data_IF_631387526872
#
_entry.id   IF_631387526872
#
_cell.length_a   1.000
_cell.length_b   1.000
_cell.length_c   1.000
_cell.angle_alpha   90.00
_cell.angle_beta   90.00
_cell.angle_gamma   90.00
#
_symmetry.space_group_name_H-M   'P 1'
#
loop_
_entity.id
_entity.type
_entity.pdbx_description
1 polymer ?
#
# COMPACT_ATOMS: atom_id res chain seq x y z
N UNK A 1 -0.31 26.71 18.44
CA UNK A 1 -0.81 25.90 18.16
C UNK A 1 -0.46 24.30 18.40
N UNK A 2 -1.08 23.24 18.67
CA UNK A 2 -0.97 22.30 19.31
C UNK A 2 -0.41 21.39 18.50
N UNK A 3 0.79 20.48 18.28
CA UNK A 3 0.87 19.90 17.48
C UNK A 3 1.22 18.13 18.33
N UNK A 4 1.09 17.16 17.79
CA UNK A 4 1.29 16.03 18.39
C UNK A 4 1.73 15.01 17.40
N UNK A 5 2.99 14.14 17.81
CA UNK A 5 4.03 13.64 16.96
C UNK A 5 3.44 11.97 17.05
N UNK A 6 3.27 11.78 16.35
CA UNK A 6 2.62 9.88 16.36
C UNK A 6 4.02 9.26 15.46
N UNK A 7 4.50 8.73 16.47
CA UNK A 7 5.40 7.52 15.75
C UNK A 7 4.74 6.04 15.40
N UNK A 8 4.82 5.90 14.43
CA UNK A 8 4.43 5.01 13.53
C UNK A 8 5.24 3.50 13.49
N UNK A 9 5.80 2.18 13.50
CA UNK A 9 6.93 1.93 13.45
C UNK A 9 6.15 -0.04 12.76
N UNK A 10 6.70 -0.40 11.40
CA UNK A 10 6.16 -1.62 11.32
C UNK A 10 7.13 -2.09 10.65
N UNK A 11 7.29 -3.23 10.97
CA UNK A 11 8.20 -4.48 10.68
C UNK A 11 7.61 -5.60 9.15
N UNK A 12 8.41 -6.00 8.19
CA UNK A 12 7.72 -6.53 6.83
C UNK A 12 8.89 -7.90 6.89
N UNK A 13 8.19 -8.74 7.33
CA UNK A 13 8.43 -10.41 7.56
C UNK A 13 8.88 -11.18 6.09
N UNK A 14 9.85 -11.33 6.03
CA UNK A 14 9.87 -12.47 4.45
C UNK A 14 8.60 -13.83 4.83
N UNK A 15 8.11 -13.53 3.15
CA UNK A 15 6.82 -14.60 3.62
C UNK A 15 7.36 -15.50 2.17
N UNK A 16 8.18 -14.82 1.33
CA UNK A 16 8.87 -15.80 0.07
C UNK A 16 10.16 -16.31 -0.01
N UNK A 17 10.14 -17.36 -0.29
CA UNK A 17 11.66 -18.03 -0.61
C UNK A 17 12.42 -17.23 -0.87
N UNK A 18 12.52 -16.19 -1.84
CA UNK A 18 13.25 -15.62 -2.62
C UNK A 18 13.45 -14.08 -2.35
N UNK A 19 14.34 -13.98 -0.78
CA UNK A 19 14.14 -12.49 -0.38
C UNK A 19 14.40 -11.43 -1.22
N UNK A 20 15.22 -11.62 -2.33
CA UNK A 20 15.68 -10.33 -3.16
C UNK A 20 14.66 -9.88 -3.84
N UNK A 21 14.18 -10.92 -4.16
CA UNK A 21 12.17 -10.80 -5.47
C UNK A 21 11.32 -10.37 -4.39
N UNK A 22 11.14 -10.58 -3.26
CA UNK A 22 10.34 -9.93 -2.39
C UNK A 22 10.96 -8.52 -1.79
N UNK A 23 11.94 -8.19 -1.50
CA UNK A 23 12.54 -6.82 -1.74
C UNK A 23 11.83 -6.16 -2.81
N UNK A 24 12.16 -6.48 -4.17
CA UNK A 24 12.12 -5.80 -5.35
C UNK A 24 10.54 -5.49 -5.42
N UNK A 25 9.83 -6.50 -4.78
CA UNK A 25 8.39 -6.40 -4.90
C UNK A 25 7.83 -5.42 -3.25
N UNK A 26 8.63 -5.01 -2.71
CA UNK A 26 8.34 -4.40 -1.40
C UNK A 26 8.65 -2.58 -1.56
N UNK A 27 7.22 -1.99 -1.03
CA UNK A 27 7.38 -0.50 -1.55
C UNK A 27 7.25 0.10 -0.31
N UNK A 28 7.62 1.46 -0.40
CA UNK A 28 7.15 2.09 0.45
C UNK A 28 6.36 3.48 -0.23
N UNK A 29 4.93 3.51 -0.22
CA UNK A 29 3.93 4.33 -0.41
C UNK A 29 3.13 5.01 0.16
N UNK A 30 2.70 6.63 -0.34
CA UNK A 30 2.15 7.17 -0.23
C UNK A 30 1.07 8.19 -0.85
N UNK A 31 0.22 8.75 -0.22
CA UNK A 31 -0.55 10.14 -0.96
C UNK A 31 -0.25 11.41 -0.15
N UNK A 32 0.38 11.96 -0.98
CA UNK A 32 1.08 13.32 -0.86
C UNK A 32 -0.14 14.20 -1.23
N UNK A 33 -0.97 15.41 -0.80
CA UNK A 33 -1.92 16.06 -1.17
C UNK A 33 -2.46 15.89 -2.46
N UNK A 34 -3.10 14.35 -2.36
CA UNK A 34 -3.72 13.82 -3.30
C UNK A 34 -3.30 13.25 -4.05
N UNK A 35 -1.60 13.00 -4.67
CA UNK A 35 -1.23 12.27 -5.50
C UNK A 35 -0.49 11.10 -4.61
N UNK A 36 -0.67 9.70 -5.28
CA UNK A 36 -0.19 8.92 -5.19
C UNK A 36 1.21 8.38 -5.59
N UNK A 37 2.38 8.25 -5.03
CA UNK A 37 3.46 7.89 -5.22
C UNK A 37 3.87 6.86 -4.73
N UNK A 38 5.35 6.16 -4.75
CA UNK A 38 6.07 5.14 -4.20
C UNK A 38 7.36 5.25 -4.72
N UNK A 39 8.14 5.06 -3.13
CA UNK A 39 9.63 4.49 -3.48
C UNK A 39 9.73 2.97 -3.50
N UNK A 40 11.14 2.46 -3.89
CA UNK A 40 11.46 0.87 -3.89
C UNK A 40 12.05 1.21 -2.66
N UNK A 41 12.03 -0.15 -1.86
CA UNK A 41 13.01 -0.60 0.03
C UNK A 41 14.09 -0.43 -0.70
N UNK A 42 14.43 -0.66 -1.87
CA UNK A 42 16.22 -0.89 -1.77
C UNK A 42 17.48 -0.98 -1.10
N UNK A 43 18.35 -0.68 -0.45
CA UNK A 43 19.11 -0.54 0.67
C UNK A 43 18.68 0.17 1.65
N UNK A 44 17.50 0.77 2.25
CA UNK A 44 17.10 1.58 2.78
C UNK A 44 17.36 2.99 2.26
N UNK A 45 16.79 3.96 2.72
CA UNK A 45 16.81 5.83 2.80
C UNK A 45 15.49 6.09 3.50
N UNK A 46 15.62 7.40 3.72
CA UNK A 46 14.45 8.45 4.41
C UNK A 46 14.12 9.17 3.79
N UNK A 47 12.68 9.79 3.67
CA UNK A 47 11.77 10.39 3.01
C UNK A 47 11.11 11.87 4.16
N UNK A 48 11.29 12.99 3.82
CA UNK A 48 10.82 14.20 4.50
C UNK A 48 9.37 14.69 3.38
N UNK A 49 7.92 14.70 4.29
CA UNK A 49 7.44 15.02 3.44
C UNK A 49 7.06 16.65 3.98
N UNK A 50 6.60 17.44 3.24
CA UNK A 50 7.08 18.96 4.02
C UNK A 50 5.09 19.06 3.08
N UNK A 51 4.68 18.46 2.74
CA UNK A 51 2.80 18.96 1.93
C UNK A 51 2.29 17.91 2.97
N UNK A 52 1.28 18.31 3.42
CA UNK A 52 -0.07 17.65 4.12
C UNK A 52 -0.19 15.72 3.15
N UNK A 53 0.15 14.82 4.18
CA UNK A 53 0.12 13.36 3.83
C UNK A 53 -1.26 12.56 4.09
N UNK A 54 -2.02 12.32 3.11
CA UNK A 54 -2.96 11.22 3.72
C UNK A 54 -3.14 10.15 4.45
N UNK A 55 -2.06 9.17 3.81
CA UNK A 55 -1.38 8.01 4.50
C UNK A 55 -0.12 7.80 3.72
N UNK A 56 0.50 6.64 4.72
CA UNK A 56 1.52 5.96 4.37
C UNK A 56 1.62 4.43 4.29
N UNK A 57 2.33 3.83 3.42
CA UNK A 57 2.37 2.72 3.51
C UNK A 57 3.29 1.88 3.27
N UNK A 58 3.21 0.49 3.75
CA UNK A 58 4.23 -0.71 3.11
C UNK A 58 3.91 -1.45 2.87
N UNK A 59 4.14 -1.69 1.08
CA UNK A 59 3.43 -2.40 0.71
C UNK A 59 4.44 -3.75 0.08
N UNK A 60 4.28 -4.97 0.63
CA UNK A 60 5.07 -6.24 -0.06
C UNK A 60 3.87 -6.42 -0.96
N UNK A 61 4.24 -8.11 -1.59
CA UNK A 61 4.06 -8.29 -2.66
C UNK A 61 2.27 -8.50 -2.54
N UNK A 62 1.88 -9.26 -1.60
CA UNK A 62 0.83 -9.70 -1.34
C UNK A 62 -0.18 -8.96 -0.07
N UNK A 63 0.27 -8.34 0.77
CA UNK A 63 0.32 -7.70 2.55
C UNK A 63 0.33 -6.24 1.71
N UNK A 64 -0.29 -5.37 3.03
CA UNK A 64 -0.04 -4.12 3.04
C UNK A 64 -0.32 -3.69 4.68
N UNK A 65 0.52 -2.97 4.97
CA UNK A 65 0.30 -2.17 6.34
C UNK A 65 0.44 -0.61 6.11
N UNK A 66 -0.67 0.29 6.48
CA UNK A 66 -0.95 1.24 6.20
C UNK A 66 -1.36 1.92 7.71
N UNK A 67 -0.80 3.24 7.43
CA UNK A 67 -1.67 4.19 8.62
C UNK A 67 -2.44 5.92 7.88
N UNK A 68 -3.26 5.86 8.36
CA UNK A 68 -4.14 6.88 7.36
C UNK A 68 -4.47 8.20 8.29
N UNK A 69 -4.46 9.30 8.73
CA UNK A 69 -5.25 10.31 9.35
C UNK A 69 -6.28 11.03 8.14
N UNK A 70 -7.57 10.91 8.79
CA UNK A 70 -8.49 11.79 8.65
C UNK A 70 -8.57 13.19 8.18
N UNK A 71 -7.62 13.58 9.02
CA UNK A 71 -7.39 15.23 9.08
C UNK A 71 -6.01 15.53 8.48
N UNK A 72 -5.48 14.44 7.85
CA UNK A 72 -4.09 14.47 7.46
C UNK A 72 -3.05 14.54 7.99
N UNK A 73 -1.66 13.99 7.80
CA UNK A 73 -0.64 14.35 8.75
C UNK A 73 -0.02 15.71 7.93
N UNK A 74 0.30 17.08 8.60
CA UNK A 74 0.84 18.21 8.17
C UNK A 74 2.28 17.97 7.53
N UNK A 75 2.88 17.06 8.19
CA UNK A 75 4.13 16.97 8.09
C UNK A 75 4.33 15.12 7.76
N UNK A 76 5.46 14.75 7.65
CA UNK A 76 5.68 13.21 7.93
C UNK A 76 7.53 12.87 7.84
N UNK A 77 7.81 12.36 8.37
CA UNK A 77 9.75 11.71 7.89
C UNK A 77 9.40 10.02 7.99
N UNK A 78 9.32 9.53 7.32
CA UNK A 78 9.59 8.49 7.50
C UNK A 78 10.97 7.70 6.70
N UNK A 79 11.39 6.62 7.17
CA UNK A 79 12.56 6.28 7.27
C UNK A 79 12.72 4.45 7.47
N UNK A 80 12.91 3.56 6.53
CA UNK A 80 13.13 2.56 6.15
C UNK A 80 14.78 2.43 6.28
N UNK A 81 15.07 0.82 6.68
CA UNK A 81 16.47 -0.19 6.81
C UNK A 81 15.90 -1.60 6.39
N UNK A 82 16.96 -1.89 5.34
CA UNK A 82 16.89 -2.94 5.09
C UNK A 82 17.87 -3.91 5.95
N UNK A 83 17.16 -4.89 7.02
CA UNK A 83 18.56 -5.37 7.73
C UNK A 83 19.38 -6.86 7.00
N UNK A 84 20.03 -7.49 7.35
CA UNK A 84 20.47 -8.79 6.54
C UNK A 84 20.23 -9.35 6.50
N UNK A 85 20.02 -10.47 5.46
CA UNK A 85 19.27 -11.84 4.75
C UNK A 85 19.14 -12.30 6.05
N UNK A 86 20.07 -12.52 6.67
CA UNK A 86 19.59 -13.50 7.88
C UNK A 86 18.74 -13.77 8.81
N UNK A 87 18.38 -12.05 9.10
CA UNK A 87 17.02 -12.06 10.08
C UNK A 87 15.62 -12.04 9.34
N UNK A 88 15.75 -12.58 7.88
CA UNK A 88 14.43 -12.84 7.33
C UNK A 88 13.16 -11.54 7.46
N UNK A 89 14.00 -10.53 7.49
CA UNK A 89 13.37 -9.33 7.43
C UNK A 89 13.34 -8.43 6.26
N UNK A 90 12.16 -7.97 5.20
CA UNK A 90 12.72 -7.08 4.15
C UNK A 90 12.52 -6.00 4.74
N UNK A 91 12.14 -5.56 5.34
CA UNK A 91 12.42 -4.03 6.05
C UNK A 91 12.08 -3.29 7.24
N UNK A 92 12.66 -2.74 8.28
CA UNK A 92 11.63 -2.03 9.08
C UNK A 92 11.81 -0.46 9.10
N UNK A 93 10.61 -0.02 8.81
CA UNK A 93 9.72 1.15 8.80
C UNK A 93 9.63 1.92 10.08
N UNK A 94 9.85 3.36 10.40
CA UNK A 94 9.80 4.28 11.25
C UNK A 94 8.91 5.07 10.29
N UNK A 95 7.95 5.70 10.78
CA UNK A 95 7.49 7.07 10.55
C UNK A 95 6.83 7.68 11.48
N UNK A 96 7.98 9.45 11.64
CA UNK A 96 7.45 10.37 12.34
C UNK A 96 6.33 11.32 11.74
N UNK A 97 4.71 11.08 12.27
CA UNK A 97 3.58 11.96 11.38
C UNK A 97 3.48 13.20 12.48
N UNK A 98 2.98 14.57 11.70
CA UNK A 98 3.01 15.67 12.71
C UNK A 98 1.67 15.76 12.18
N UNK A 99 0.64 15.81 13.69
CA UNK A 99 -0.91 16.14 13.47
C UNK A 99 -0.66 17.83 14.24
N UNK A 100 -1.52 18.50 13.35
CA UNK A 100 -1.82 19.97 14.15
C UNK A 100 -3.46 19.89 14.69
N UNK A 101 -3.58 19.78 15.74
CA UNK A 101 -4.63 19.77 16.87
C UNK A 101 -5.63 20.94 16.58
N UNK A 102 -6.69 21.09 16.49
CA UNK A 102 -7.52 22.15 16.45
C UNK A 102 -7.57 22.67 18.26
N UNK A 103 -7.40 24.32 18.19
CA UNK A 103 -7.81 24.82 19.13
C UNK A 103 -9.36 24.16 19.98
N UNK A 104 -9.05 23.69 21.29
CA UNK A 104 -9.94 23.20 22.26
C UNK A 104 -9.62 22.90 23.30
N UNK A 105 -10.65 22.71 24.33
CA UNK A 105 -10.29 21.91 25.50
C UNK A 105 -10.02 20.10 25.54
N UNK A 106 -10.55 19.58 24.16
CA UNK A 106 -10.67 18.29 24.00
C UNK A 106 -10.44 18.07 22.55
N UNK A 107 -9.98 17.21 22.20
CA UNK A 107 -9.76 16.96 20.55
C UNK A 107 -10.05 15.17 20.26
N UNK A 108 -10.53 15.02 19.34
CA UNK A 108 -10.42 13.60 18.71
C UNK A 108 -9.52 13.82 17.71
N UNK A 109 -8.58 13.08 17.17
CA UNK A 109 -7.71 12.68 15.84
C UNK A 109 -8.49 11.11 15.61
N UNK A 110 -8.91 10.98 14.56
CA UNK A 110 -9.12 10.20 13.91
C UNK A 110 -8.18 9.51 12.96
N UNK A 111 -7.78 8.11 13.60
CA UNK A 111 -6.55 7.56 12.83
C UNK A 111 -7.25 6.14 12.36
N UNK A 112 -6.56 5.50 11.54
CA UNK A 112 -7.14 4.24 11.09
C UNK A 112 -5.55 3.65 10.42
N UNK A 113 -5.63 2.21 10.94
CA UNK A 113 -4.76 0.84 10.68
C UNK A 113 -5.46 0.18 9.78
N UNK A 114 -4.02 -0.18 8.66
CA UNK A 114 -5.14 -1.12 7.75
C UNK A 114 -3.51 -2.16 7.97
N UNK A 115 -3.72 -3.22 8.01
CA UNK A 115 -3.05 -4.52 7.81
C UNK A 115 -4.22 -5.35 7.06
N UNK A 116 -3.79 -6.24 5.85
CA UNK A 116 -4.51 -7.09 5.52
C UNK A 116 -3.87 -7.05 3.87
N UNK A 117 -4.84 -7.47 2.55
CA UNK A 117 -3.91 -8.03 1.22
C UNK A 117 -3.89 -6.99 0.59
N UNK A 118 -3.23 -6.50 -0.29
CA UNK A 118 -3.15 -6.16 -1.52
C UNK A 118 -4.66 -6.19 -2.45
N UNK A 119 -5.63 -6.75 -2.27
CA UNK A 119 -6.47 -6.59 -3.04
C UNK A 119 -7.62 -4.92 -3.24
N UNK A 120 -7.68 -5.00 -4.63
CA UNK A 120 -8.11 -3.73 -5.26
C UNK A 120 -9.64 -3.52 -4.36
N UNK A 121 -10.41 -4.83 -4.41
CA UNK A 121 -12.00 -4.22 -3.96
C UNK A 121 -11.93 -4.05 -2.61
N UNK A 122 -11.10 -4.31 -1.93
CA UNK A 122 -10.82 -4.24 -0.72
C UNK A 122 -10.51 -2.43 -0.32
N UNK A 123 -9.49 -2.09 -0.82
CA UNK A 123 -8.46 -1.29 -0.92
C UNK A 123 -9.66 0.00 -1.00
N UNK A 124 -10.28 -0.39 -2.67
CA UNK A 124 -11.20 1.11 -2.95
C UNK A 124 -12.64 1.19 -2.25
N UNK A 125 -12.46 0.60 -1.06
CA UNK A 125 -13.82 0.81 -0.44
C UNK A 125 -13.36 1.84 0.66
N UNK A 126 -12.32 1.99 0.99
CA UNK A 126 -12.14 3.31 1.87
C UNK A 126 -12.12 4.56 1.28
N UNK A 127 -12.12 4.65 0.06
CA UNK A 127 -12.02 5.59 -0.74
C UNK A 127 -11.42 7.07 -0.50
N UNK A 128 -10.06 6.50 -0.19
CA UNK A 128 -8.65 7.01 0.50
C UNK A 128 -7.21 7.01 -0.83
N UNK A 129 -7.77 6.57 -2.05
CA UNK A 129 -6.96 5.87 -3.23
C UNK A 129 -5.89 4.80 -3.07
N UNK A 130 -6.29 4.49 -1.97
CA UNK A 130 -5.09 3.43 -1.52
C UNK A 130 -5.34 2.46 -2.69
N UNK A 131 -6.66 2.43 -3.26
CA UNK A 131 -6.05 1.27 -4.51
C UNK A 131 -5.21 1.31 -5.75
N UNK A 132 -4.39 2.70 -5.35
CA UNK A 132 -3.54 2.93 -6.63
C UNK A 132 -2.42 2.02 -6.12
N UNK A 133 -2.48 1.18 -4.66
CA UNK A 133 -1.23 0.60 -3.95
C UNK A 133 -1.02 -0.62 -5.05
N UNK A 134 -2.31 -1.27 -5.80
CA UNK A 134 -2.26 -2.58 -6.60
C UNK A 134 -1.94 -2.03 -7.54
N UNK A 135 -1.05 -2.45 -8.56
CA UNK A 135 -0.22 -2.38 -9.82
C UNK A 135 -0.94 -2.87 -10.71
N UNK A 136 -2.51 -1.94 -11.39
CA UNK A 136 -3.11 -2.95 -12.62
C UNK A 136 -2.68 -2.24 -13.90
N UNK A 137 -1.38 -1.65 -13.97
CA UNK A 137 -0.63 -1.24 -15.28
C UNK A 137 -0.42 0.35 -15.15
N UNK A 138 1.07 0.16 -15.22
CA UNK A 138 1.37 2.46 -15.11
C UNK A 138 2.06 2.62 -16.28
N UNK A 139 2.02 3.61 -16.66
CA UNK A 139 3.06 4.53 -17.72
C UNK A 139 2.35 3.78 -19.17
N UNK A 140 3.21 3.24 -19.96
CA UNK A 140 2.98 3.15 -21.49
C UNK A 140 1.34 2.19 -21.69
N UNK A 141 1.78 1.29 -20.32
CA UNK A 141 0.16 -0.12 -20.09
C UNK A 141 -0.28 0.59 -19.45
N UNK A 142 -0.78 2.44 -19.48
CA UNK A 142 -2.44 2.50 -18.25
C UNK A 142 -3.51 2.22 -19.27
N UNK A 143 -3.41 1.51 -20.34
CA UNK A 143 -4.51 1.22 -21.00
C UNK A 143 -5.05 -0.36 -20.80
N UNK A 144 -3.95 -1.41 -20.16
CA UNK A 144 -3.63 -2.92 -19.66
C UNK A 144 -4.63 -2.36 -18.33
N UNK A 145 -4.35 -1.14 -17.35
CA UNK A 145 -5.23 -1.05 -16.18
C UNK A 145 -7.51 -1.01 -16.34
N UNK A 146 -7.04 -0.54 -17.64
CA UNK A 146 -8.64 -0.33 -17.87
C UNK A 146 -9.51 -1.77 -18.31
N UNK A 147 -8.42 -2.26 -19.18
CA UNK A 147 -8.81 -3.95 -19.80
C UNK A 147 -8.73 -4.49 -18.25
N UNK A 148 -7.69 -4.93 -17.47
CA UNK A 148 -7.86 -5.32 -16.49
C UNK A 148 -8.84 -5.15 -15.75
N UNK A 149 -9.64 -4.00 -15.51
CA UNK A 149 -10.33 -3.71 -14.23
C UNK A 149 -11.72 -3.79 -15.16
N UNK A 150 -11.88 -3.81 -16.33
CA UNK A 150 -13.57 -3.58 -17.01
C UNK A 150 -13.46 -4.94 -17.85
N UNK A 151 -12.92 -5.79 -17.62
CA UNK A 151 -13.33 -6.95 -18.61
C UNK A 151 -12.35 -8.47 -17.69
N UNK A 152 -11.57 -8.31 -17.33
CA UNK A 152 -10.49 -9.38 -16.79
C UNK A 152 -10.94 -9.63 -15.48
N UNK A 153 -11.44 -8.82 -14.46
CA UNK A 153 -11.68 -8.36 -13.56
C UNK A 153 -12.95 -9.19 -13.31
N UNK A 154 -13.81 -8.79 -13.95
CA UNK A 154 -15.68 -9.43 -13.85
C UNK A 154 -15.69 -10.90 -14.42
N UNK A 155 -14.66 -11.08 -15.22
CA UNK A 155 -14.85 -12.37 -15.95
C UNK A 155 -14.17 -13.19 -14.91
N UNK A 156 -12.98 -12.98 -14.44
CA UNK A 156 -12.63 -13.75 -13.49
C UNK A 156 -13.56 -13.76 -12.05
N UNK A 157 -14.25 -13.35 -11.87
CA UNK A 157 -15.44 -12.80 -10.79
C UNK A 157 -16.65 -14.17 -10.81
N UNK A 158 -17.06 -13.64 -11.99
CA UNK A 158 -17.87 -14.27 -13.13
C UNK A 158 -17.94 -15.92 -12.77
N UNK A 159 -16.69 -16.22 -13.25
CA UNK A 159 -15.98 -17.69 -13.11
C UNK A 159 -15.76 -18.29 -11.99
N UNK A 160 -15.20 -17.23 -10.87
CA UNK A 160 -14.99 -18.01 -9.39
C UNK A 160 -16.21 -18.03 -9.07
N UNK A 161 -17.64 -17.67 -9.22
CA UNK A 161 -18.86 -17.94 -8.31
C UNK A 161 -19.55 -18.72 -8.97
N UNK A 162 -19.22 -19.49 -9.77
CA UNK A 162 -19.90 -20.98 -10.86
C UNK A 162 -18.56 -21.99 -11.33
N UNK A 163 -17.62 -21.80 -10.85
CA UNK A 163 -16.41 -22.65 -10.90
C UNK A 163 -15.86 -22.71 -9.39
N UNK A 164 -15.63 -23.98 -8.77
CA UNK A 164 -15.22 -24.39 -7.68
C UNK A 164 -13.69 -24.53 -7.60
N UNK A 165 -13.08 -24.78 -9.17
CA UNK A 165 -11.70 -25.36 -8.96
C UNK A 165 -10.85 -23.65 -9.64
N UNK A 166 -9.84 -23.34 -8.63
CA UNK A 166 -9.28 -22.14 -9.22
C UNK A 166 -8.65 -22.49 -10.63
N UNK A 167 -8.11 -23.39 -10.80
CA UNK A 167 -6.93 -24.15 -11.89
C UNK A 167 -8.14 -23.98 -12.78
N UNK A 168 -9.21 -24.67 -13.40
CA UNK A 168 -9.93 -24.03 -14.20
C UNK A 168 -10.30 -23.11 -14.39
N UNK A 169 -10.68 -21.98 -13.73
CA UNK A 169 -10.87 -20.88 -14.07
C UNK A 169 -9.35 -20.14 -14.78
N UNK A 170 -8.55 -20.43 -14.04
CA UNK A 170 -7.21 -19.71 -14.71
C UNK A 170 -6.83 -20.05 -16.04
N UNK A 171 -7.22 -21.60 -16.16
CA UNK A 171 -7.49 -22.51 -17.50
C UNK A 171 -8.00 -21.95 -18.89
N UNK A 172 -9.49 -21.18 -18.50
CA UNK A 172 -10.71 -20.30 -18.91
C UNK A 172 -9.89 -18.59 -19.49
N UNK A 173 -9.45 -18.34 -18.28
CA UNK A 173 -8.99 -17.32 -18.89
C UNK A 173 -7.74 -16.96 -19.72
N UNK A 174 -6.93 -18.09 -19.51
CA UNK A 174 -5.85 -18.53 -20.91
C UNK A 174 -6.51 -18.39 -22.03
N UNK A 175 -7.16 -19.94 -22.02
CA UNK A 175 -8.44 -19.57 -23.77
C UNK A 175 -8.82 -18.22 -24.22
N UNK A 176 -9.28 -17.67 -22.70
CA UNK A 176 -9.95 -16.62 -23.52
C UNK A 176 -9.23 -15.56 -24.02
N UNK A 177 -7.67 -15.50 -23.33
CA UNK A 177 -6.82 -14.12 -23.76
C UNK A 177 -5.94 -14.13 -24.86
N UNK A 178 -6.08 -15.81 -25.49
CA UNK A 178 -5.40 -16.70 -26.48
C UNK A 178 -6.17 -16.17 -27.92
#
# INVERSE_FOLDING_TARGET
>A
QNNINLLWQTETPQVEKDITYERQQTHICYLENGDYDFEYVGSGDDMKFNKPVEWLAVKQQFFISALSAKNKFQSALIKWVVPDDSLHIISQTTANCNIQLPAGSMTTVPLQLYYGPSDYNVLSKYNNKMENIVPYGSGVFAFVKYINRHFLLPVFDFLRQHIASMGMVILLLTLLIR
#
